data_IF_284761538797
#
_entry.id   IF_284761538797
#
_cell.length_a   1.000
_cell.length_b   1.000
_cell.length_c   1.000
_cell.angle_alpha   90.00
_cell.angle_beta   90.00
_cell.angle_gamma   90.00
#
_symmetry.space_group_name_H-M   'P 1'
#
loop_
_entity.id
_entity.type
_entity.pdbx_description
1 polymer ?
#
# COMPACT_ATOMS: atom_id res chain seq x y z
N UNK A 1 62.97 -14.45 51.13
CA UNK A 1 61.61 -13.62 51.03
C UNK A 1 62.11 -13.15 49.80
N UNK A 2 61.82 -13.23 48.44
CA UNK A 2 61.77 -12.56 47.12
C UNK A 2 61.35 -13.14 45.74
N UNK A 3 60.95 -14.77 46.26
CA UNK A 3 59.88 -15.26 45.31
C UNK A 3 58.46 -15.30 45.34
N UNK A 4 57.81 -14.52 45.64
CA UNK A 4 56.39 -14.47 45.95
C UNK A 4 55.69 -13.20 45.19
N UNK A 5 56.35 -12.23 45.15
CA UNK A 5 56.41 -10.85 44.73
C UNK A 5 55.95 -10.97 43.10
N UNK A 6 56.40 -12.27 42.41
CA UNK A 6 56.70 -12.07 40.80
C UNK A 6 55.12 -12.41 40.38
N UNK A 7 54.28 -13.35 41.07
CA UNK A 7 52.77 -13.97 40.50
C UNK A 7 52.05 -13.23 41.06
N UNK A 8 51.77 -12.09 41.42
CA UNK A 8 51.09 -10.97 41.80
C UNK A 8 51.01 -10.32 40.43
N UNK A 9 52.16 -9.75 39.59
CA UNK A 9 52.34 -8.75 39.03
C UNK A 9 51.80 -9.39 37.50
N UNK A 10 51.63 -10.26 37.35
CA UNK A 10 51.39 -11.22 35.89
C UNK A 10 49.49 -10.99 35.86
N UNK A 11 49.11 -11.14 36.95
CA UNK A 11 47.47 -11.16 36.93
C UNK A 11 46.89 -9.51 37.05
N UNK A 12 48.08 -8.62 36.86
CA UNK A 12 47.14 -7.24 36.31
C UNK A 12 47.23 -6.70 35.09
N UNK A 13 47.80 -7.93 34.35
CA UNK A 13 48.18 -7.60 32.36
C UNK A 13 47.08 -7.70 31.67
N UNK A 14 45.72 -8.07 32.11
CA UNK A 14 44.69 -8.17 31.30
C UNK A 14 43.46 -7.70 31.79
N UNK A 15 43.46 -6.35 31.99
CA UNK A 15 42.32 -5.72 32.42
C UNK A 15 42.67 -4.69 30.90
N UNK A 16 42.43 -5.36 29.61
CA UNK A 16 41.62 -4.41 28.45
C UNK A 16 40.85 -3.87 28.91
N UNK A 17 40.76 -2.73 29.00
CA UNK A 17 39.60 -1.93 28.95
C UNK A 17 39.00 -2.44 27.79
N UNK A 18 37.61 -2.94 27.54
CA UNK A 18 36.86 -3.31 26.59
C UNK A 18 35.82 -1.89 26.50
N UNK A 19 36.53 -0.86 26.23
CA UNK A 19 35.70 0.39 25.66
C UNK A 19 34.68 -0.46 24.58
N UNK A 20 33.67 -0.60 25.22
CA UNK A 20 32.22 -0.95 23.79
C UNK A 20 32.62 0.06 23.05
N UNK A 21 32.20 -0.68 21.30
CA UNK A 21 32.79 -0.22 20.61
C UNK A 21 31.29 0.59 20.24
N UNK A 22 31.57 1.69 20.07
CA UNK A 22 29.84 2.63 19.77
C UNK A 22 29.78 2.50 18.55
N UNK A 23 28.88 2.07 17.99
CA UNK A 23 28.03 1.69 17.01
C UNK A 23 28.19 3.03 15.90
N UNK A 24 28.84 2.97 14.90
CA UNK A 24 29.08 4.26 14.08
C UNK A 24 27.82 4.71 13.40
N UNK A 25 27.68 6.53 13.13
CA UNK A 25 26.44 7.24 12.80
C UNK A 25 25.57 6.25 12.14
N UNK A 26 26.71 5.78 10.79
CA UNK A 26 25.78 5.03 9.61
C UNK A 26 26.39 3.83 9.67
N UNK A 27 25.39 3.02 9.08
CA UNK A 27 25.66 1.34 9.47
C UNK A 27 25.29 0.69 7.91
N UNK A 28 25.84 0.36 7.25
CA UNK A 28 25.51 -0.39 6.05
C UNK A 28 25.03 -1.40 5.98
N UNK A 29 24.10 -2.12 5.98
CA UNK A 29 23.62 -3.77 6.50
C UNK A 29 23.87 -4.25 5.01
N UNK A 30 23.26 -3.93 3.67
CA UNK A 30 23.47 -4.06 2.35
C UNK A 30 23.52 -2.99 1.56
N UNK A 31 25.07 -2.67 0.96
CA UNK A 31 25.70 -2.00 0.44
C UNK A 31 24.85 -1.43 -1.01
N UNK A 32 24.52 -0.27 -1.18
CA UNK A 32 23.66 0.39 -2.59
C UNK A 32 21.97 0.02 -1.64
N UNK A 33 21.87 -0.87 -1.07
CA UNK A 33 20.27 -0.93 -0.82
C UNK A 33 19.75 -0.71 0.52
N UNK A 34 20.24 -1.00 1.93
CA UNK A 34 20.12 -1.22 3.01
C UNK A 34 21.25 -0.37 4.34
N UNK A 35 20.37 0.56 4.82
CA UNK A 35 21.76 1.62 5.60
C UNK A 35 20.55 1.66 6.79
N UNK A 36 21.18 1.35 8.03
CA UNK A 36 20.87 2.33 9.44
C UNK A 36 21.66 3.36 9.80
N UNK A 37 20.71 4.43 9.92
CA UNK A 37 20.62 6.03 9.92
C UNK A 37 20.82 6.28 11.45
N UNK A 38 21.87 6.15 12.65
CA UNK A 38 21.79 6.52 13.91
C UNK A 38 21.64 8.42 14.08
N UNK A 39 20.44 8.82 14.20
CA UNK A 39 20.16 10.26 14.23
C UNK A 39 20.40 10.73 15.51
N UNK A 40 21.11 11.77 15.52
CA UNK A 40 21.30 12.00 17.16
C UNK A 40 19.59 13.15 17.40
N UNK A 41 19.50 12.86 18.39
CA UNK A 41 18.01 13.62 18.95
C UNK A 41 18.61 14.67 19.61
N UNK A 42 18.67 16.17 19.68
CA UNK A 42 19.35 17.11 20.52
C UNK A 42 18.01 17.35 21.39
N UNK A 43 18.33 17.59 22.89
CA UNK A 43 17.29 18.28 23.61
C UNK A 43 16.35 17.44 23.67
N UNK A 44 16.01 15.87 23.06
CA UNK A 44 14.73 15.20 23.69
C UNK A 44 15.11 14.09 24.47
N UNK A 45 14.32 14.35 25.67
CA UNK A 45 14.45 13.07 26.68
C UNK A 45 14.41 11.43 26.16
N UNK A 46 15.35 10.42 26.75
CA UNK A 46 15.13 9.60 26.44
C UNK A 46 14.44 8.76 27.33
N UNK A 47 13.05 8.21 26.68
CA UNK A 47 11.61 7.67 27.13
C UNK A 47 12.44 6.28 27.38
N UNK A 48 11.92 5.62 28.55
CA UNK A 48 12.52 4.13 29.07
C UNK A 48 11.40 3.90 30.19
N UNK A 49 11.16 2.48 30.15
CA UNK A 49 10.25 1.40 31.32
C UNK A 49 11.28 0.72 31.91
N UNK A 50 11.15 1.05 32.97
CA UNK A 50 12.22 0.36 34.28
C UNK A 50 11.06 -1.16 34.37
N UNK A 51 12.45 -2.16 33.69
CA UNK A 51 11.55 -3.50 33.56
C UNK A 51 12.28 -4.42 34.61
N UNK A 52 13.59 -3.35 35.75
CA UNK A 52 14.31 -4.38 36.78
C UNK A 52 13.57 -4.97 37.66
N UNK A 53 12.14 -4.84 37.92
CA UNK A 53 10.98 -6.15 39.07
C UNK A 53 10.42 -6.81 37.88
N UNK A 54 10.91 -7.06 36.67
CA UNK A 54 10.25 -8.03 35.77
C UNK A 54 8.70 -7.93 35.24
N UNK A 55 8.21 -6.22 35.88
CA UNK A 55 6.70 -5.90 35.19
C UNK A 55 7.14 -4.40 34.56
N UNK A 56 6.28 -4.28 33.72
CA UNK A 56 6.72 -3.23 32.85
C UNK A 56 6.37 -2.19 33.68
N UNK A 57 7.41 -1.29 34.40
CA UNK A 57 6.57 -0.11 35.02
C UNK A 57 6.06 0.96 34.26
N UNK A 58 5.95 2.40 35.30
CA UNK A 58 5.61 3.15 34.08
C UNK A 58 6.52 3.88 33.14
N UNK A 59 6.17 4.48 32.15
CA UNK A 59 7.19 5.36 31.26
C UNK A 59 7.75 6.46 31.94
N UNK A 60 8.86 6.48 32.11
CA UNK A 60 9.90 7.78 32.77
C UNK A 60 10.59 8.09 31.75
N UNK A 61 10.74 9.49 31.92
CA UNK A 61 12.60 10.68 31.29
C UNK A 61 13.46 10.16 31.67
N UNK A 62 14.62 10.14 31.39
CA UNK A 62 16.03 9.89 31.32
C UNK A 62 16.39 11.49 30.51
N UNK A 63 17.17 12.46 31.18
CA UNK A 63 18.04 13.17 30.74
C UNK A 63 18.99 12.44 29.77
N UNK A 64 19.52 11.98 29.12
CA UNK A 64 20.58 11.24 28.59
C UNK A 64 20.77 11.78 26.91
N UNK A 65 21.41 11.97 26.32
CA UNK A 65 22.28 11.82 25.10
C UNK A 65 21.02 10.89 24.34
N UNK A 66 20.36 10.61 23.36
CA UNK A 66 20.05 9.85 22.73
C UNK A 66 19.77 10.41 20.98
N UNK A 67 19.73 9.26 20.25
CA UNK A 67 19.33 9.32 19.25
C UNK A 67 18.06 8.41 18.40
N UNK A 68 17.95 8.54 17.19
CA UNK A 68 16.62 7.89 16.50
C UNK A 68 17.10 7.03 15.67
N UNK A 69 16.99 5.64 15.63
CA UNK A 69 17.51 4.61 14.57
C UNK A 69 16.76 4.98 13.15
N UNK A 70 17.08 5.05 12.40
CA UNK A 70 16.04 5.16 11.19
C UNK A 70 16.60 4.41 10.12
N UNK A 71 15.70 3.08 9.90
CA UNK A 71 16.26 1.66 8.87
C UNK A 71 16.14 2.36 7.32
N UNK A 72 16.74 2.39 6.35
CA UNK A 72 16.65 2.96 4.73
C UNK A 72 16.82 1.93 4.33
N UNK A 73 15.86 1.80 3.26
CA UNK A 73 15.95 0.78 3.00
C UNK A 73 15.01 1.34 1.16
N UNK A 74 16.03 0.91 0.09
CA UNK A 74 15.65 0.67 -1.35
C UNK A 74 15.50 -0.49 -1.80
N UNK A 75 14.51 -1.12 -2.13
CA UNK A 75 14.12 -2.23 -2.76
C UNK A 75 14.40 -2.00 -3.87
N UNK A 76 14.87 -3.50 -5.22
CA UNK A 76 16.17 -3.58 -5.79
C UNK A 76 15.30 -3.35 -6.88
N UNK A 77 13.67 -3.20 -7.24
CA UNK A 77 13.04 -2.29 -8.41
C UNK A 77 13.19 -0.85 -8.22
N UNK A 78 13.78 -0.15 -6.88
CA UNK A 78 13.60 1.32 -6.57
C UNK A 78 12.39 1.75 -6.65
N UNK A 79 11.00 1.28 -6.68
CA UNK A 79 10.15 1.79 -6.93
C UNK A 79 9.33 2.44 -5.94
N UNK A 80 10.24 2.93 -4.69
CA UNK A 80 9.64 3.44 -3.78
C UNK A 80 11.41 3.78 -3.06
N UNK A 81 11.24 4.43 -1.73
CA UNK A 81 12.46 4.67 -0.60
C UNK A 81 11.74 4.46 0.60
N UNK A 82 12.42 3.49 0.99
CA UNK A 82 11.51 3.21 2.45
C UNK A 82 12.39 3.81 3.51
N UNK A 83 11.55 3.96 4.63
CA UNK A 83 12.22 4.51 6.01
C UNK A 83 11.45 3.78 7.29
N UNK A 84 12.17 3.38 8.02
CA UNK A 84 11.05 2.57 8.75
C UNK A 84 10.17 1.64 8.66
N UNK A 85 10.47 1.02 7.13
CA UNK A 85 9.42 0.50 6.61
C UNK A 85 8.41 1.21 5.75
N UNK A 86 8.46 2.61 5.90
CA UNK A 86 7.47 3.46 5.35
C UNK A 86 7.53 3.96 4.14
N UNK A 87 7.48 3.74 2.90
CA UNK A 87 7.18 4.11 1.63
C UNK A 87 7.62 5.54 1.24
N UNK A 88 8.58 6.33 1.29
CA UNK A 88 8.36 7.49 0.78
C UNK A 88 8.59 7.59 -1.27
N UNK A 89 8.72 8.66 -1.93
CA UNK A 89 8.06 8.94 -3.03
C UNK A 89 8.06 7.74 -3.65
N UNK A 90 6.81 6.94 -3.14
CA UNK A 90 5.51 6.06 -3.84
C UNK A 90 4.43 7.05 -4.36
N UNK A 91 3.97 6.31 -5.37
CA UNK A 91 3.36 6.99 -6.52
C UNK A 91 1.64 7.69 -5.42
N UNK A 92 1.43 7.34 -4.56
CA UNK A 92 0.82 7.70 -3.28
C UNK A 92 0.92 9.45 -3.15
N UNK A 93 -0.31 10.17 -2.95
CA UNK A 93 -0.12 11.73 -2.52
C UNK A 93 -0.19 11.97 -0.89
N UNK A 94 -0.71 10.70 -0.62
CA UNK A 94 -0.55 10.46 1.19
C UNK A 94 0.66 10.07 1.21
N UNK A 95 1.46 11.32 2.46
CA UNK A 95 3.09 10.21 3.24
C UNK A 95 2.54 9.87 4.34
N UNK A 96 3.09 8.85 4.37
CA UNK A 96 3.13 7.41 5.49
C UNK A 96 3.13 8.35 6.74
N UNK A 97 2.92 7.71 7.84
CA UNK A 97 3.60 8.00 9.11
C UNK A 97 4.84 7.46 9.46
N UNK A 98 5.53 7.56 9.98
CA UNK A 98 6.94 7.15 10.20
C UNK A 98 7.60 6.96 11.51
N UNK A 99 7.79 5.66 12.26
CA UNK A 99 7.73 5.58 13.62
C UNK A 99 9.17 5.20 13.93
N UNK A 100 9.86 5.59 14.39
CA UNK A 100 11.42 5.27 14.60
C UNK A 100 11.48 4.64 16.76
N UNK A 101 12.66 4.00 16.70
CA UNK A 101 13.07 4.03 17.99
C UNK A 101 14.27 4.82 18.08
N UNK A 102 13.85 4.98 19.67
CA UNK A 102 15.18 5.65 20.73
C UNK A 102 15.98 4.88 21.19
N UNK A 103 17.20 5.26 21.16
CA UNK A 103 18.66 4.55 20.97
C UNK A 103 19.63 5.60 22.35
N UNK A 104 19.78 5.24 23.41
CA UNK A 104 21.08 5.79 24.11
C UNK A 104 22.32 6.31 22.56
N UNK A 105 22.76 7.00 22.94
CA UNK A 105 23.88 7.92 21.93
C UNK A 105 25.11 6.81 21.93
N UNK A 106 25.68 5.93 23.03
CA UNK A 106 26.68 5.08 23.04
C UNK A 106 26.33 3.75 23.14
N UNK A 107 24.79 3.49 22.52
CA UNK A 107 24.55 1.99 22.12
C UNK A 107 25.53 1.82 21.44
N UNK A 108 26.08 0.66 21.61
CA UNK A 108 27.04 -0.49 21.16
C UNK A 108 26.74 -1.69 19.81
N UNK A 109 27.87 -1.39 18.74
CA UNK A 109 27.84 -2.09 17.83
C UNK A 109 27.19 -3.35 17.88
N UNK A 110 27.24 -4.16 19.05
CA UNK A 110 27.17 -5.53 19.33
C UNK A 110 25.46 -5.37 19.84
N UNK A 111 24.69 -4.12 20.44
CA UNK A 111 23.37 -3.99 20.71
C UNK A 111 22.52 -3.79 19.42
N UNK A 112 23.25 -2.96 18.46
CA UNK A 112 22.40 -2.86 16.64
C UNK A 112 22.99 -3.89 16.02
N UNK A 113 23.84 -5.09 16.19
CA UNK A 113 23.52 -5.92 15.60
C UNK A 113 22.37 -7.00 15.92
N UNK A 114 22.12 -7.11 17.12
CA UNK A 114 21.48 -7.81 17.52
C UNK A 114 20.15 -7.56 17.72
N UNK A 115 19.80 -5.81 17.55
CA UNK A 115 18.51 -5.79 17.06
C UNK A 115 18.32 -5.59 15.87
N UNK A 116 19.22 -5.92 14.69
CA UNK A 116 19.42 -5.64 13.26
C UNK A 116 18.54 -7.50 13.46
N UNK A 117 19.46 -8.40 13.95
CA UNK A 117 19.08 -9.79 14.26
C UNK A 117 17.15 -10.39 14.58
N UNK A 118 16.78 -9.32 15.53
CA UNK A 118 15.94 -9.91 15.73
C UNK A 118 14.94 -8.94 15.86
N UNK A 119 14.51 -8.27 14.03
CA UNK A 119 14.31 -7.23 13.62
C UNK A 119 13.10 -6.63 14.83
N UNK A 120 14.14 -6.14 16.11
CA UNK A 120 13.33 -5.38 16.80
C UNK A 120 13.34 -4.05 16.52
N UNK A 121 14.58 -3.41 15.46
CA UNK A 121 14.96 -1.75 15.28
C UNK A 121 13.31 -1.36 14.75
N UNK A 122 12.36 -1.81 14.66
CA UNK A 122 10.92 -1.17 14.05
C UNK A 122 9.74 -1.78 14.64
N UNK A 123 10.47 -2.51 15.93
CA UNK A 123 9.20 -2.83 17.13
C UNK A 123 9.31 -2.47 18.28
N UNK A 124 10.46 -2.59 18.76
CA UNK A 124 10.62 -2.44 20.41
C UNK A 124 10.37 -0.92 20.91
N UNK A 125 9.28 -1.08 21.47
CA UNK A 125 8.82 -0.07 21.97
C UNK A 125 9.87 0.83 23.06
N UNK A 126 9.95 2.07 23.53
CA UNK A 126 8.55 2.93 22.69
C UNK A 126 9.54 3.75 21.48
N UNK A 127 7.89 3.81 20.76
CA UNK A 127 8.26 4.11 18.90
C UNK A 127 7.79 5.31 19.31
N UNK A 128 8.66 6.35 18.63
CA UNK A 128 8.28 8.18 18.50
C UNK A 128 7.78 8.14 16.87
N UNK A 129 6.50 8.10 16.95
CA UNK A 129 6.18 9.34 15.71
C UNK A 129 6.94 10.60 15.17
N UNK A 130 7.56 10.25 13.95
CA UNK A 130 7.68 11.56 13.56
C UNK A 130 7.12 12.34 12.67
N UNK A 131 7.10 13.44 12.92
CA UNK A 131 6.71 14.56 12.03
C UNK A 131 8.34 15.14 11.33
N UNK A 132 8.25 14.62 9.70
CA UNK A 132 9.15 14.49 9.20
C UNK A 132 9.12 15.99 7.70
N UNK A 133 10.41 16.33 7.31
CA UNK A 133 9.84 16.95 5.64
C UNK A 133 10.83 15.92 4.91
N UNK A 134 10.79 15.86 3.48
CA UNK A 134 11.64 15.31 2.64
C UNK A 134 11.67 16.43 1.61
N UNK A 135 12.74 16.04 0.51
CA UNK A 135 13.33 16.75 -0.55
C UNK A 135 14.00 16.12 -1.82
N UNK A 136 13.37 15.66 -2.73
CA UNK A 136 14.59 15.44 -3.75
C UNK A 136 14.84 16.18 -5.04
N UNK A 137 15.81 16.16 -5.01
CA UNK A 137 16.95 17.46 -6.31
C UNK A 137 17.89 16.59 -7.00
N UNK A 138 17.69 16.74 -8.65
CA UNK A 138 18.95 16.89 -9.16
C UNK A 138 20.10 17.52 -8.84
N UNK A 139 21.45 16.77 -9.02
CA UNK A 139 22.99 17.58 -9.19
C UNK A 139 22.55 18.49 -10.31
N UNK A 140 23.26 20.18 -10.31
CA UNK A 140 23.58 20.54 -11.25
C UNK A 140 24.59 19.55 -12.17
N UNK A 141 24.45 19.96 -13.51
CA UNK A 141 25.34 18.49 -14.42
C UNK A 141 25.50 17.00 -14.29
N UNK A 142 24.55 16.28 -13.25
CA UNK A 142 24.74 15.20 -12.95
C UNK A 142 23.77 14.34 -13.15
N UNK A 143 23.47 13.22 -13.66
CA UNK A 143 22.33 11.94 -13.16
C UNK A 143 21.74 11.54 -11.82
N UNK A 144 22.87 12.12 -10.94
CA UNK A 144 22.57 12.09 -9.20
C UNK A 144 21.25 12.58 -8.72
N UNK A 145 20.57 11.98 -8.03
CA UNK A 145 19.76 12.69 -7.30
C UNK A 145 20.51 11.98 -6.10
N UNK A 146 19.97 13.89 -5.55
CA UNK A 146 20.09 14.16 -3.35
C UNK A 146 18.77 14.17 -3.00
N UNK A 147 18.55 12.84 -1.67
CA UNK A 147 17.73 12.84 -0.96
C UNK A 147 18.08 13.51 0.13
N UNK A 148 16.84 14.25 0.62
CA UNK A 148 17.37 14.84 1.94
C UNK A 148 16.24 14.52 2.73
N UNK A 149 16.39 13.99 3.72
CA UNK A 149 15.41 13.92 4.83
C UNK A 149 15.03 14.48 6.20
N UNK A 150 14.86 15.13 6.81
CA UNK A 150 14.42 16.39 8.15
C UNK A 150 13.38 16.01 8.88
N UNK A 151 14.07 15.53 10.36
CA UNK A 151 12.95 15.20 11.54
C UNK A 151 13.29 16.55 12.48
N UNK A 152 11.67 17.07 12.23
CA UNK A 152 11.54 18.42 12.88
C UNK A 152 10.46 18.29 14.09
N UNK A 153 9.84 17.48 14.60
CA UNK A 153 9.01 16.74 15.77
C UNK A 153 8.57 15.22 15.95
N UNK A 154 8.99 15.16 16.97
CA UNK A 154 8.76 13.50 17.81
C UNK A 154 7.27 13.39 18.32
N UNK A 155 6.71 12.77 18.30
CA UNK A 155 5.26 12.53 19.02
C UNK A 155 5.35 11.10 19.58
N UNK A 156 5.30 11.21 20.77
CA UNK A 156 5.20 9.79 22.18
C UNK A 156 3.79 10.20 22.77
N UNK A 157 2.70 8.97 21.67
CA UNK A 157 1.28 8.80 22.66
C UNK A 157 1.85 7.34 23.25
N UNK A 158 1.72 8.00 24.50
CA UNK A 158 2.02 6.50 25.42
C UNK A 158 0.54 5.30 25.50
N UNK A 159 0.87 3.52 25.35
CA UNK A 159 0.02 3.62 25.29
C UNK A 159 -1.45 3.90 26.22
N UNK A 160 -2.91 3.51 26.07
CA UNK A 160 -3.59 3.61 27.25
C UNK A 160 -3.93 3.88 28.63
N UNK A 161 -3.11 2.47 29.29
CA UNK A 161 -2.67 2.12 30.26
C UNK A 161 -2.01 2.79 31.68
N UNK A 162 -1.48 4.28 31.10
CA UNK A 162 -0.25 4.68 32.03
C UNK A 162 -1.10 6.21 32.31
N UNK A 163 -1.57 6.15 33.82
CA UNK A 163 -2.08 7.47 33.78
C UNK A 163 -1.24 8.96 33.87
N UNK A 164 -0.17 8.24 34.31
CA UNK A 164 1.21 9.97 34.37
C UNK A 164 1.19 10.46 33.01
N UNK A 165 0.72 10.04 32.12
CA UNK A 165 0.86 10.92 30.64
C UNK A 165 -0.21 10.62 30.11
N UNK A 166 -1.27 11.53 30.09
CA UNK A 166 -2.63 11.61 29.91
C UNK A 166 -2.98 12.09 28.29
N UNK A 167 -1.74 13.34 28.15
CA UNK A 167 -1.58 13.92 26.98
C UNK A 167 0.05 13.65 26.11
N UNK A 168 -0.53 13.53 24.92
CA UNK A 168 0.63 13.37 23.81
C UNK A 168 1.90 14.44 23.94
N UNK A 169 2.99 13.27 24.36
CA UNK A 169 4.41 14.40 24.30
C UNK A 169 4.51 14.67 22.90
N UNK A 170 5.22 16.15 22.65
CA UNK A 170 5.81 16.19 21.47
C UNK A 170 6.90 17.24 21.49
N UNK A 171 7.66 16.40 21.21
CA UNK A 171 9.28 16.89 21.28
C UNK A 171 9.79 17.46 20.15
N UNK A 172 10.07 19.00 20.24
CA UNK A 172 10.15 20.02 19.01
C UNK A 172 11.76 19.48 18.58
N UNK A 173 12.40 19.27 17.65
CA UNK A 173 13.27 18.91 16.96
C UNK A 173 14.20 19.60 15.85
N UNK A 174 13.87 21.27 16.30
CA UNK A 174 13.83 22.55 15.97
C UNK A 174 15.39 23.12 15.48
N UNK A 175 16.11 22.64 16.37
CA UNK A 175 17.55 23.24 16.92
C UNK A 175 18.08 22.98 15.12
N UNK A 176 18.91 24.31 14.66
CA UNK A 176 19.92 24.25 13.73
C UNK A 176 21.08 23.21 13.64
N UNK A 177 21.58 22.52 14.95
CA UNK A 177 22.59 21.30 15.39
C UNK A 177 21.92 20.16 14.73
N UNK A 178 20.91 20.43 14.97
CA UNK A 178 20.13 18.98 14.70
C UNK A 178 20.35 18.50 13.09
N UNK A 179 20.74 17.40 12.82
CA UNK A 179 21.37 16.72 11.62
C UNK A 179 20.67 16.22 11.16
N UNK A 180 20.25 16.24 9.83
CA UNK A 180 19.57 15.48 8.35
C UNK A 180 20.80 14.26 7.59
N UNK A 181 19.15 13.53 7.55
CA UNK A 181 20.02 11.96 6.86
C UNK A 181 20.14 12.49 5.60
N UNK A 182 21.12 12.79 4.64
CA UNK A 182 21.45 12.97 2.97
C UNK A 182 21.67 11.77 2.27
N UNK A 183 21.02 11.31 1.34
CA UNK A 183 21.27 10.44 0.88
C UNK A 183 21.52 10.46 -1.15
N UNK A 184 22.40 9.79 -1.62
CA UNK A 184 22.97 10.45 -3.17
C UNK A 184 22.67 8.88 -4.01
N UNK A 185 21.72 9.08 -4.44
CA UNK A 185 21.47 7.90 -5.27
C UNK A 185 21.76 8.53 -6.75
N UNK A 186 22.15 6.98 -7.25
CA UNK A 186 22.74 7.30 -8.60
C UNK A 186 21.63 6.11 -9.71
N UNK A 187 21.39 5.94 -11.02
CA UNK A 187 20.85 5.70 -11.63
C UNK A 187 21.59 4.41 -11.42
N UNK A 188 21.28 2.69 -11.56
CA UNK A 188 22.00 2.01 -11.59
C UNK A 188 22.36 1.40 -12.87
N UNK A 189 23.19 1.17 -13.81
CA UNK A 189 23.64 0.61 -14.78
C UNK A 189 22.81 -1.09 -15.02
N UNK A 190 21.97 -0.61 -16.22
CA UNK A 190 21.09 -2.05 -16.51
C UNK A 190 22.17 -3.37 -16.44
N UNK A 191 22.81 -4.05 -16.06
CA UNK A 191 23.05 -5.10 -16.41
C UNK A 191 22.88 -7.01 -17.22
N UNK A 192 21.30 -6.83 -17.03
CA UNK A 192 20.45 -7.59 -17.89
C UNK A 192 19.48 -6.72 -18.50
N UNK A 193 19.30 -7.50 -19.85
CA UNK A 193 17.91 -7.09 -20.73
C UNK A 193 16.19 -7.60 -19.32
N UNK A 194 16.71 -8.33 -18.75
CA UNK A 194 15.63 -8.97 -17.86
C UNK A 194 15.77 -7.70 -16.04
N UNK A 195 16.41 -6.62 -15.94
CA UNK A 195 15.87 -5.95 -15.06
C UNK A 195 15.00 -5.20 -15.23
N UNK A 196 14.63 -4.78 -14.21
CA UNK A 196 13.00 -4.07 -14.22
C UNK A 196 13.72 -2.48 -14.46
N UNK A 197 13.34 -1.72 -15.64
CA UNK A 197 13.50 -0.56 -15.96
C UNK A 197 14.57 0.27 -15.14
N UNK A 198 14.50 1.81 -14.63
CA UNK A 198 15.77 2.25 -14.55
C UNK A 198 15.67 2.33 -12.96
N UNK A 199 16.07 1.63 -12.53
CA UNK A 199 16.85 1.15 -11.04
C UNK A 199 17.55 2.03 -10.65
N UNK A 200 17.49 2.69 -8.75
CA UNK A 200 18.50 3.59 -8.05
C UNK A 200 19.46 2.68 -7.80
N UNK A 201 20.72 3.31 -6.87
CA UNK A 201 21.43 2.88 -5.57
C UNK A 201 21.75 3.77 -5.29
N UNK A 202 21.83 3.13 -3.89
CA UNK A 202 21.99 4.04 -2.83
C UNK A 202 23.77 4.44 -2.53
N UNK A 203 24.54 4.98 -3.27
CA UNK A 203 26.03 5.37 -3.08
C UNK A 203 26.77 5.90 -2.02
N UNK A 204 25.83 7.16 -1.76
CA UNK A 204 26.25 7.77 -0.36
C UNK A 204 25.19 7.99 0.67
N UNK A 205 25.45 7.31 2.13
CA UNK A 205 24.64 7.72 3.16
C UNK A 205 25.29 8.84 4.07
N UNK A 206 24.51 10.06 4.44
CA UNK A 206 25.69 10.85 5.07
C UNK A 206 24.24 11.46 6.23
N UNK A 207 25.34 11.63 7.56
CA UNK A 207 24.62 12.92 8.12
C UNK A 207 24.67 14.38 7.89
N UNK A 208 24.18 15.55 7.31
CA UNK A 208 24.76 16.73 7.15
C UNK A 208 23.82 17.28 8.01
N UNK A 209 24.14 18.78 8.01
CA UNK A 209 24.06 19.73 8.92
C UNK A 209 22.41 20.13 8.40
N UNK A 210 21.89 20.98 9.11
CA UNK A 210 20.65 21.63 8.88
C UNK A 210 20.49 22.96 8.07
N UNK A 211 19.73 23.44 6.90
CA UNK A 211 19.96 24.39 6.59
C UNK A 211 19.03 25.45 7.07
N UNK A 212 19.74 26.33 7.67
CA UNK A 212 19.65 27.60 8.57
C UNK A 212 18.28 28.59 8.16
N UNK A 213 17.90 28.33 7.04
CA UNK A 213 16.92 29.54 6.08
C UNK A 213 15.80 29.05 5.35
N UNK A 214 16.02 27.72 4.88
CA UNK A 214 15.20 27.47 3.42
C UNK A 214 14.59 26.08 3.23
N UNK A 215 14.78 25.04 4.12
CA UNK A 215 14.82 23.75 4.02
C UNK A 215 13.29 23.40 4.17
N UNK A 216 12.46 23.89 4.95
CA UNK A 216 11.09 23.53 5.18
C UNK A 216 10.27 23.96 3.89
N UNK A 217 10.83 24.99 2.92
CA UNK A 217 9.58 25.89 2.07
C UNK A 217 9.61 24.60 0.49
N UNK A 218 11.04 24.35 0.62
CA UNK A 218 10.92 22.74 -0.29
C UNK A 218 10.74 21.65 -0.29
N UNK A 219 10.60 21.54 0.79
CA UNK A 219 10.31 20.06 1.27
C UNK A 219 8.56 19.21 1.62
N UNK A 220 8.21 18.50 0.89
CA UNK A 220 7.42 17.53 1.09
C UNK A 220 7.37 17.45 2.48
N UNK A 221 6.51 17.96 3.53
CA UNK A 221 6.02 17.74 4.71
C UNK A 221 5.32 16.98 5.47
N UNK A 222 5.37 16.06 6.35
CA UNK A 222 4.71 15.38 7.22
C UNK A 222 4.22 15.99 8.62
N UNK A 223 3.24 16.32 9.03
CA UNK A 223 3.09 16.61 10.24
C UNK A 223 2.56 15.45 11.27
N UNK A 224 3.08 15.18 12.06
CA UNK A 224 2.09 13.60 12.80
C UNK A 224 0.76 13.64 13.63
N UNK A 225 0.91 14.84 14.26
CA UNK A 225 -0.79 15.04 14.81
C UNK A 225 -1.74 15.43 13.43
N UNK A 226 -1.39 16.14 12.58
CA UNK A 226 -2.57 16.53 11.40
C UNK A 226 -2.69 15.60 10.61
N UNK A 227 -1.96 14.36 10.67
CA UNK A 227 -2.27 13.60 9.61
C UNK A 227 -3.01 12.23 10.15
N UNK A 228 -3.10 11.54 9.25
CA UNK A 228 -3.81 10.30 9.29
C UNK A 228 -3.83 9.32 8.50
N UNK A 229 -4.36 7.92 8.45
CA UNK A 229 -4.61 7.05 7.12
C UNK A 229 -4.90 7.85 5.96
N UNK A 230 -5.80 8.69 5.98
CA UNK A 230 -6.77 8.86 4.85
C UNK A 230 -5.61 10.43 4.34
N UNK A 231 -4.43 10.72 5.19
CA UNK A 231 -4.10 11.91 4.88
C UNK A 231 -4.22 13.14 5.97
N UNK A 232 -3.64 14.28 5.07
CA UNK A 232 -3.82 15.58 6.11
C UNK A 232 -5.04 15.86 6.73
N UNK A 233 -5.43 15.59 7.62
CA UNK A 233 -7.14 15.99 8.75
C UNK A 233 -7.59 17.75 7.85
N UNK A 234 -9.05 17.62 7.72
CA UNK A 234 -8.79 18.63 6.80
C UNK A 234 -8.81 19.47 5.58
N UNK A 235 -7.73 18.56 4.85
CA UNK A 235 -7.69 18.78 3.57
C UNK A 235 -8.78 18.58 2.82
N UNK A 236 -8.81 18.96 1.41
CA UNK A 236 -9.99 18.66 0.23
C UNK A 236 -10.02 17.15 0.05
N UNK A 237 -8.53 16.59 -0.09
CA UNK A 237 -8.18 14.96 -0.55
C UNK A 237 -8.48 14.22 0.50
N UNK A 238 -8.24 14.70 1.65
CA UNK A 238 -8.83 13.65 2.95
C UNK A 238 -10.02 13.82 3.01
N UNK A 239 -11.38 14.37 3.10
CA UNK A 239 -12.20 14.26 2.93
C UNK A 239 -12.64 13.53 1.44
N UNK A 240 -12.20 13.35 0.76
CA UNK A 240 -12.44 12.66 -0.89
C UNK A 240 -11.75 11.19 -0.49
N UNK A 241 -10.84 11.47 0.26
CA UNK A 241 -10.43 9.65 1.02
C UNK A 241 -11.43 9.02 1.69
N UNK A 242 -11.35 9.84 3.08
CA UNK A 242 -12.42 9.41 3.69
C UNK A 242 -13.62 9.14 3.29
N UNK A 243 -14.32 9.90 2.15
CA UNK A 243 -15.67 9.38 1.57
C UNK A 243 -15.65 8.18 0.80
N UNK A 244 -14.54 8.33 -0.22
CA UNK A 244 -14.54 6.91 -0.88
C UNK A 244 -13.98 5.70 -0.11
N UNK A 245 -12.63 5.67 0.99
CA UNK A 245 -13.58 4.32 2.14
C UNK A 245 -14.72 4.19 2.85
N UNK A 246 -15.39 5.37 3.24
CA UNK A 246 -16.71 4.73 3.68
C UNK A 246 -17.71 4.57 2.49
N UNK A 247 -17.53 4.87 1.41
CA UNK A 247 -18.31 4.50 0.20
C UNK A 247 -17.82 2.84 -0.51
N UNK A 248 -16.84 2.74 0.00
CA UNK A 248 -16.22 1.20 -0.45
C UNK A 248 -16.41 0.30 0.73
N UNK A 249 -16.70 0.85 1.60
CA UNK A 249 -17.19 0.19 3.13
C UNK A 249 -18.64 0.02 2.90
N UNK A 250 -19.06 0.92 2.68
CA UNK A 250 -20.62 0.31 2.36
C UNK A 250 -21.01 -0.22 0.92
N UNK A 251 -20.40 -0.53 0.10
CA UNK A 251 -20.75 -0.95 -1.16
C UNK A 251 -20.25 -2.41 -1.36
N UNK A 252 -19.24 -2.58 0.11
CA UNK A 252 -18.95 -4.19 0.48
C UNK A 252 -19.72 -4.43 1.41
N UNK A 253 -20.95 -3.71 1.94
CA UNK A 253 -21.92 -3.94 2.84
C UNK A 253 -22.67 -5.06 2.62
N UNK A 254 -23.28 -6.42 2.98
CA UNK A 254 -23.35 -7.24 2.61
C UNK A 254 -25.06 -6.63 1.90
N UNK A 255 -25.29 -5.87 2.64
CA UNK A 255 -26.71 -5.59 1.56
C UNK A 255 -26.57 -5.56 -0.35
N UNK A 256 -25.62 -4.38 0.12
CA UNK A 256 -25.05 -3.96 -1.17
C UNK A 256 -24.31 -4.47 -2.31
N UNK A 257 -23.65 -5.14 -1.73
CA UNK A 257 -23.00 -6.80 -2.43
C UNK A 257 -23.77 -7.57 -2.96
N UNK A 258 -24.38 -8.11 -2.06
CA UNK A 258 -25.70 -9.01 -2.57
C UNK A 258 -26.12 -8.16 -3.66
N UNK A 259 -27.12 -6.73 -3.69
CA UNK A 259 -27.68 -6.27 -4.59
C UNK A 259 -26.66 -6.18 -6.25
N UNK A 260 -25.32 -5.34 -5.97
CA UNK A 260 -24.73 -5.41 -6.99
C UNK A 260 -24.30 -7.14 -8.07
N UNK A 261 -24.36 -8.13 -7.11
CA UNK A 261 -24.47 -8.94 -7.40
C UNK A 261 -25.59 -10.11 -8.26
N UNK A 262 -26.96 -9.31 -7.85
CA UNK A 262 -27.82 -9.91 -8.03
C UNK A 262 -28.24 -9.21 -9.94
N UNK A 263 -27.64 -7.74 -9.83
CA UNK A 263 -27.78 -6.81 -10.87
C UNK A 263 -26.24 -7.33 -11.94
N UNK A 264 -25.40 -7.97 -11.23
CA UNK A 264 -24.58 -8.44 -12.35
C UNK A 264 -24.92 -9.59 -12.95
N UNK A 265 -25.66 -10.86 -11.82
CA UNK A 265 -26.36 -12.25 -12.28
C UNK A 265 -27.58 -12.05 -13.26
N UNK A 266 -28.01 -10.59 -13.56
CA UNK A 266 -29.71 -10.43 -14.57
C UNK A 266 -28.80 -9.81 -15.32
N UNK A 267 -27.52 -9.21 -15.88
CA UNK A 267 -27.13 -8.23 -16.80
C UNK A 267 -26.25 -9.84 -17.68
N UNK A 268 -25.68 -10.74 -16.91
CA UNK A 268 -24.97 -11.76 -17.62
C UNK A 268 -26.54 -12.25 -18.00
N UNK A 269 -27.55 -12.62 -17.33
CA UNK A 269 -29.16 -13.39 -17.90
C UNK A 269 -28.73 -12.43 -19.02
N UNK A 270 -29.36 -11.47 -19.35
CA UNK A 270 -29.43 -10.68 -20.71
C UNK A 270 -28.87 -11.08 -21.87
N UNK A 271 -27.45 -10.55 -21.35
CA UNK A 271 -26.31 -11.06 -22.16
C UNK A 271 -26.70 -12.65 -22.92
N UNK A 272 -26.80 -13.27 -21.98
CA UNK A 272 -26.92 -15.33 -22.51
C UNK A 272 -28.44 -15.06 -23.73
N UNK A 273 -29.38 -14.65 -22.71
CA UNK A 273 -30.62 -14.85 -23.89
C UNK A 273 -31.01 -13.67 -24.94
N UNK A 274 -30.09 -13.08 -25.10
CA UNK A 274 -29.20 -12.46 -26.62
C UNK A 274 -28.90 -12.55 -27.44
N UNK A 275 -27.86 -13.25 -26.86
CA UNK A 275 -26.60 -14.13 -27.48
C UNK A 275 -27.37 -15.47 -28.06
N UNK A 276 -28.60 -16.04 -27.29
CA UNK A 276 -29.46 -17.15 -27.02
C UNK A 276 -30.32 -16.63 -28.82
N UNK A 277 -31.23 -15.66 -28.67
CA UNK A 277 -32.26 -15.15 -29.86
C UNK A 277 -31.46 -14.78 -30.75
N UNK A 278 -30.19 -14.16 -30.71
CA UNK A 278 -29.19 -13.60 -32.00
C UNK A 278 -28.49 -14.55 -32.74
N UNK A 279 -28.34 -15.72 -31.74
CA UNK A 279 -27.49 -16.91 -32.36
C UNK A 279 -28.36 -17.82 -32.75
N UNK A 280 -29.88 -17.83 -32.31
CA UNK A 280 -30.58 -18.87 -33.12
C UNK A 280 -30.78 -18.37 -34.62
N UNK A 281 -30.95 -17.07 -34.43
CA UNK A 281 -31.05 -16.50 -35.95
C UNK A 281 -30.41 -16.39 -36.76
N UNK A 282 -29.13 -16.74 -36.04
CA UNK A 282 -27.58 -16.73 -37.58
C UNK A 282 -27.75 -18.01 -37.85
N UNK A 283 -28.06 -19.17 -36.73
CA UNK A 283 -28.00 -20.77 -37.31
C UNK A 283 -29.47 -20.91 -38.13
N UNK A 284 -30.79 -20.03 -37.75
CA UNK A 284 -31.53 -20.75 -38.83
C UNK A 284 -31.29 -20.21 -40.08
N UNK A 285 -30.70 -19.46 -40.18
CA UNK A 285 -30.68 -18.70 -41.43
C UNK A 285 -29.82 -19.29 -42.38
N UNK A 286 -29.03 -20.36 -41.57
CA UNK A 286 -28.42 -21.82 -42.86
C UNK A 286 -29.32 -22.38 -43.46
N UNK A 287 -30.29 -23.06 -42.16
CA UNK A 287 -31.39 -23.78 -42.76
C UNK A 287 -32.54 -23.46 -44.16
N UNK A 288 -32.94 -22.30 -44.02
CA UNK A 288 -33.32 -21.81 -45.19
C UNK A 288 -32.86 -21.64 -46.57
N UNK A 289 -31.01 -21.68 -46.18
CA UNK A 289 -29.91 -21.68 -47.04
C UNK A 289 -29.94 -22.88 -47.46
N UNK A 290 -30.15 -23.79 -46.94
CA UNK A 290 -29.75 -25.43 -47.00
C UNK A 290 -30.74 -26.10 -48.12
N UNK A 291 -32.45 -25.32 -47.74
CA UNK A 291 -33.37 -25.56 -48.40
C UNK A 291 -33.64 -25.24 -49.63
N UNK A 292 -33.39 -23.97 -49.91
CA UNK A 292 -33.20 -23.12 -51.25
C UNK A 292 -32.45 -23.77 -52.37
N UNK A 293 -30.81 -24.29 -51.92
CA UNK A 293 -30.31 -24.45 -53.25
C UNK A 293 -30.67 -25.83 -53.25
N UNK A 294 -31.80 -26.55 -53.08
CA UNK A 294 -32.05 -28.18 -53.38
C UNK A 294 -33.08 -28.08 -54.57
N UNK A 295 -34.02 -27.10 -54.99
CA UNK A 295 -34.74 -26.88 -56.10
C UNK A 295 -33.80 -26.19 -57.61
N UNK A 296 -32.88 -26.60 -57.46
CA UNK A 296 -32.02 -26.20 -58.91
C UNK A 296 -30.96 -27.86 -59.47
N UNK A 297 -31.57 -28.88 -59.20
CA UNK A 297 -30.79 -29.53 -60.07
C UNK A 297 -31.64 -30.56 -60.65
N UNK A 298 -31.75 -31.22 -61.97
CA UNK A 298 -32.24 -32.38 -62.29
C UNK A 298 -33.93 -32.01 -62.90
N UNK A 299 -34.36 -32.24 -63.97
CA UNK A 299 -33.79 -33.02 -65.51
C UNK A 299 -34.88 -34.14 -66.03
N UNK A 300 -35.75 -33.53 -66.72
CA UNK A 300 -35.77 -34.04 -68.10
C UNK A 300 -36.10 -35.95 -68.57
N UNK A 301 -37.39 -35.74 -68.79
CA UNK A 301 -38.12 -36.51 -69.91
C UNK A 301 -39.26 -37.49 -69.23
N UNK A 302 -40.37 -37.78 -69.79
CA UNK A 302 -41.05 -39.01 -69.76
C UNK A 302 -42.91 -38.03 -69.61
N UNK A 303 -43.12 -37.88 -70.57
CA UNK A 303 -44.24 -38.51 -71.25
C UNK A 303 -45.01 -39.63 -70.65
N UNK A 304 -46.43 -39.60 -70.53
CA UNK A 304 -47.31 -39.99 -69.81
C UNK A 304 -48.68 -39.75 -70.07
N UNK A 305 -49.77 -40.21 -71.36
CA UNK A 305 -50.93 -40.29 -70.88
C UNK A 305 -51.86 -39.13 -70.21
N UNK A 306 -52.31 -38.12 -70.43
CA UNK A 306 -54.09 -37.63 -70.21
C UNK A 306 -55.03 -38.60 -70.77
N UNK A 307 -55.86 -38.79 -68.93
CA UNK A 307 -57.32 -38.65 -69.37
C UNK A 307 -57.64 -39.00 -67.63
N UNK A 308 -58.82 -37.84 -67.58
CA UNK A 308 -59.90 -37.90 -66.70
C UNK A 308 -59.71 -37.02 -65.74
N UNK A 309 -60.30 -35.34 -66.09
CA UNK A 309 -61.48 -34.82 -66.44
C UNK A 309 -62.67 -35.49 -65.01
N UNK A 310 -62.68 -34.31 -64.67
CA UNK A 310 -64.02 -34.09 -63.67
C UNK A 310 -63.81 -34.19 -62.43
N UNK A 311 -62.89 -34.14 -61.60
CA UNK A 311 -63.63 -33.59 -60.07
C UNK A 311 -63.81 -31.92 -59.36
N UNK A 312 -63.82 -31.05 -60.30
CA UNK A 312 -64.75 -30.02 -59.96
C UNK A 312 -65.52 -30.03 -59.16
N UNK A 313 -65.61 -29.52 -57.96
CA UNK A 313 -66.50 -29.52 -56.58
C UNK A 313 -65.77 -28.57 -55.98
N UNK A 314 -66.00 -26.88 -55.92
CA UNK A 314 -66.68 -25.85 -55.10
C UNK A 314 -66.60 -26.84 -53.79
N UNK A 315 -65.17 -25.51 -53.06
CA UNK A 315 -66.17 -23.71 -52.08
C UNK A 315 -64.71 -23.52 -51.67
N UNK A 316 -64.62 -22.36 -51.39
CA UNK A 316 -64.31 -21.72 -50.83
C UNK A 316 -65.68 -21.54 -49.71
N UNK A 317 -65.26 -22.13 -48.40
CA UNK A 317 -66.44 -21.45 -47.26
C UNK A 317 -65.56 -20.61 -46.10
N UNK A 318 -66.31 -19.58 -46.21
CA UNK A 318 -65.28 -18.56 -45.15
C UNK A 318 -66.24 -19.20 -43.22
N UNK A 319 -65.12 -18.01 -42.45
CA UNK A 319 -65.26 -17.67 -41.20
C UNK A 319 -66.72 -17.95 -40.60
N UNK A 320 -67.51 -18.69 -40.74
CA UNK A 320 -68.86 -18.99 -40.11
C UNK A 320 -69.02 -20.77 -40.15
N UNK A 321 -68.44 -21.24 -39.77
CA UNK A 321 -68.24 -22.66 -39.93
C UNK A 321 -67.84 -22.91 -38.57
N UNK A 322 -66.90 -21.45 -37.13
CA UNK A 322 -66.61 -22.25 -36.25
C UNK A 322 -67.52 -21.63 -35.41
N UNK A 323 -68.64 -21.46 -35.35
CA UNK A 323 -69.77 -21.69 -35.15
C UNK A 323 -69.98 -22.42 -33.18
N UNK A 324 -69.75 -21.77 -32.28
CA UNK A 324 -70.44 -22.73 -31.26
C UNK A 324 -68.92 -23.50 -30.30
N UNK A 325 -68.83 -23.06 -29.14
CA UNK A 325 -69.62 -22.76 -27.61
C UNK A 325 -68.66 -22.14 -26.71
N UNK A 326 -68.78 -21.13 -26.06
CA UNK A 326 -69.68 -20.76 -24.87
C UNK A 326 -69.02 -21.29 -23.69
N UNK A 327 -68.85 -20.06 -22.88
CA UNK A 327 -69.24 -19.98 -21.02
C UNK A 327 -67.98 -19.53 -20.78
N UNK A 328 -67.50 -18.12 -19.95
CA UNK A 328 -68.51 -17.38 -19.60
C UNK A 328 -68.69 -17.58 -18.25
N UNK A 329 -67.81 -16.53 -17.57
CA UNK A 329 -68.51 -15.72 -16.47
C UNK A 329 -67.31 -14.74 -16.22
N UNK A 330 -67.92 -13.48 -16.09
CA UNK A 330 -67.38 -11.97 -15.62
C UNK A 330 -67.92 -12.07 -13.94
N UNK A 331 -66.87 -11.71 -13.01
CA UNK A 331 -67.27 -10.82 -12.07
C UNK A 331 -66.25 -9.86 -11.97
N UNK A 332 -67.16 -8.57 -12.04
CA UNK A 332 -66.61 -7.07 -11.78
C UNK A 332 -66.94 -6.53 -10.10
N UNK A 333 -66.53 -5.86 -9.50
CA UNK A 333 -66.94 -4.97 -8.54
C UNK A 333 -65.12 -4.80 -8.05
N UNK A 334 -64.95 -3.46 -7.89
CA UNK A 334 -65.53 -2.09 -7.92
C UNK A 334 -64.77 -0.60 -7.38
N UNK A 335 -64.94 0.20 -8.37
CA UNK A 335 -63.85 1.65 -7.58
C UNK A 335 -64.94 2.09 -7.07
N UNK A 336 -64.66 2.57 -5.80
CA UNK A 336 -65.46 4.23 -5.70
C UNK A 336 -64.54 5.10 -4.51
N UNK A 337 -64.05 5.81 -5.60
CA UNK A 337 -63.56 7.30 -4.76
C UNK A 337 -62.92 7.57 -3.49
#
# INVERSE_FOLDING_TARGET
>A
MVSSIALLAGLLGVVTQVLADVAPQITAIAEGYNYIAKLPCLDCPYLYQDTSTGEDGPWSYRVDNNALLLNISLPFDAAHLSINNAPLLSDSKVLPQIHASQVPSDYSREDLSNAISTTSLDTTEPLLGLSYGYSLRHVTNSTALVFRFNVFEAHFSPPTHDPSFKTPVVIKLDDPKQRVVELILLPRPLHSPGDVGPAWEIVTVRLAERDKTGSRRRMKTMVFGEWDEFGRKGSPSHLVSVSSSGLITYASSGFWGLSMSILGFMMVFVLVVVSCVVGWDWWSGEYEKAQLEKNRGGGSKGSGSWTDVEQAKERFRSASELGMRSGGSVVGVGKSD
#
